data_IF_102529469677
#
_entry.id   IF_102529469677
#
_cell.length_a   1.000
_cell.length_b   1.000
_cell.length_c   1.000
_cell.angle_alpha   90.00
_cell.angle_beta   90.00
_cell.angle_gamma   90.00
#
_symmetry.space_group_name_H-M   'P 1'
#
loop_
_entity.id
_entity.type
_entity.pdbx_description
1 polymer ?
#
# COMPACT_ATOMS: atom_id res chain seq x y z
N UNK A 1 29.64 19.63 -38.63
CA UNK A 1 28.78 20.83 -38.54
C UNK A 1 29.38 22.41 -39.18
N UNK A 2 28.68 22.95 -40.33
CA UNK A 2 29.36 23.99 -40.95
C UNK A 2 28.32 25.14 -40.21
N UNK A 3 28.80 26.27 -40.33
CA UNK A 3 27.81 27.61 -39.76
C UNK A 3 27.84 28.30 -40.71
N UNK A 4 26.26 28.87 -41.42
CA UNK A 4 25.88 29.69 -42.23
C UNK A 4 24.92 30.76 -41.98
N UNK A 5 24.64 31.57 -42.53
CA UNK A 5 23.47 32.59 -42.93
C UNK A 5 22.39 32.15 -44.08
N UNK A 6 21.14 31.49 -43.57
CA UNK A 6 20.30 30.59 -44.69
C UNK A 6 19.49 31.66 -44.78
N UNK A 7 18.73 31.99 -46.03
CA UNK A 7 17.45 32.83 -45.78
C UNK A 7 16.17 32.09 -45.43
N UNK A 8 15.41 32.98 -45.41
CA UNK A 8 14.19 32.54 -44.45
C UNK A 8 12.68 31.38 -45.46
N UNK A 9 13.41 31.84 -46.72
CA UNK A 9 12.11 30.94 -47.94
C UNK A 9 13.36 29.60 -48.32
N UNK A 10 14.00 29.47 -47.47
CA UNK A 10 15.17 28.48 -48.17
C UNK A 10 15.13 27.24 -46.63
N UNK A 11 14.47 27.58 -45.99
CA UNK A 11 14.12 26.96 -44.38
C UNK A 11 12.53 26.50 -44.78
N UNK A 12 12.73 24.79 -44.34
CA UNK A 12 11.60 24.52 -44.03
C UNK A 12 11.45 23.57 -42.43
N UNK A 13 10.28 23.72 -42.08
CA UNK A 13 10.24 22.95 -40.44
C UNK A 13 10.09 21.79 -40.47
N UNK A 14 11.17 20.99 -40.41
CA UNK A 14 11.19 19.64 -39.98
C UNK A 14 10.39 18.10 -39.69
N UNK A 15 9.76 17.36 -39.89
CA UNK A 15 8.50 16.55 -39.45
C UNK A 15 9.45 15.91 -38.65
N UNK A 16 10.58 15.74 -38.51
CA UNK A 16 11.30 15.14 -37.26
C UNK A 16 11.85 15.71 -36.01
N UNK A 17 11.91 17.53 -36.20
CA UNK A 17 11.55 18.11 -35.17
C UNK A 17 10.54 17.83 -33.89
N UNK A 18 11.35 17.60 -32.44
CA UNK A 18 10.41 17.08 -31.69
C UNK A 18 9.62 17.81 -31.34
N UNK A 19 9.65 19.54 -31.14
CA UNK A 19 7.94 20.48 -31.26
C UNK A 19 7.25 20.29 -32.11
N UNK A 20 7.68 19.64 -33.64
CA UNK A 20 6.81 19.95 -34.43
C UNK A 20 5.57 19.39 -34.30
N UNK A 21 4.80 20.52 -35.33
CA UNK A 21 3.25 21.15 -34.52
C UNK A 21 2.31 21.53 -35.79
N UNK A 22 1.89 21.55 -36.72
CA UNK A 22 0.86 22.07 -37.18
C UNK A 22 0.68 23.73 -37.17
N UNK A 23 0.70 24.03 -35.44
CA UNK A 23 0.00 25.43 -35.32
C UNK A 23 1.04 25.78 -35.12
N UNK A 24 1.48 27.22 -35.50
CA UNK A 24 2.79 27.94 -35.10
C UNK A 24 2.81 27.65 -33.53
N UNK A 25 3.89 28.27 -32.68
CA UNK A 25 4.11 28.17 -31.53
C UNK A 25 3.78 29.90 -31.26
N UNK A 26 3.28 29.84 -29.75
CA UNK A 26 3.56 31.50 -29.49
C UNK A 26 4.93 31.67 -29.22
N UNK A 27 5.10 32.73 -29.64
CA UNK A 27 6.69 33.56 -29.64
C UNK A 27 6.79 35.02 -29.01
N UNK A 28 5.72 35.35 -28.38
CA UNK A 28 5.25 36.88 -27.82
C UNK A 28 6.41 37.29 -27.06
N UNK A 29 7.30 36.22 -26.31
CA UNK A 29 7.93 36.26 -24.97
C UNK A 29 9.31 36.39 -25.55
N UNK A 30 9.68 36.06 -26.66
CA UNK A 30 11.13 36.05 -27.68
C UNK A 30 11.43 37.38 -28.37
N UNK A 31 10.43 37.68 -29.10
CA UNK A 31 9.94 38.66 -30.26
C UNK A 31 10.24 40.18 -29.82
N UNK A 32 10.48 40.57 -28.26
CA UNK A 32 11.33 41.66 -28.14
C UNK A 32 12.54 41.22 -28.15
N UNK A 33 13.78 40.31 -27.85
CA UNK A 33 14.61 39.77 -27.81
C UNK A 33 15.55 40.35 -29.47
N UNK A 34 14.52 38.98 -30.15
CA UNK A 34 14.76 38.98 -31.53
C UNK A 34 14.55 40.31 -32.33
N UNK A 35 13.73 40.97 -32.28
CA UNK A 35 14.10 42.59 -32.40
C UNK A 35 14.55 43.18 -32.51
N UNK A 36 15.52 42.95 -31.10
CA UNK A 36 16.32 44.32 -30.65
C UNK A 36 17.51 43.44 -31.06
N UNK A 37 17.99 42.22 -31.27
CA UNK A 37 19.38 41.24 -31.35
C UNK A 37 19.33 40.99 -32.38
N UNK A 38 18.38 40.27 -33.11
CA UNK A 38 18.27 39.28 -34.00
C UNK A 38 18.37 37.58 -33.90
N UNK A 39 18.41 37.17 -34.02
CA UNK A 39 18.34 35.39 -33.44
C UNK A 39 19.88 34.90 -33.12
N UNK A 40 20.67 35.40 -32.09
CA UNK A 40 21.37 34.66 -31.25
C UNK A 40 22.36 33.65 -31.46
N UNK A 41 21.29 32.63 -31.40
CA UNK A 41 21.27 31.20 -31.43
C UNK A 41 21.44 30.68 -32.57
N UNK A 42 21.75 29.97 -33.33
CA UNK A 42 22.25 29.25 -34.33
C UNK A 42 20.72 28.38 -34.94
N UNK A 43 20.05 28.08 -35.72
CA UNK A 43 19.04 27.16 -35.95
C UNK A 43 19.75 25.67 -36.25
N UNK A 44 19.35 24.59 -35.90
CA UNK A 44 19.54 23.40 -36.38
C UNK A 44 18.81 22.88 -37.67
N UNK A 45 19.44 22.64 -38.80
CA UNK A 45 19.11 22.32 -40.34
C UNK A 45 20.11 21.12 -40.66
N UNK A 46 19.29 20.90 -41.62
CA UNK A 46 20.00 19.70 -42.69
C UNK A 46 19.15 19.70 -43.86
N UNK A 47 20.51 19.48 -44.81
CA UNK A 47 19.73 19.32 -46.11
C UNK A 47 18.49 18.90 -46.27
N UNK A 48 17.83 18.91 -47.42
CA UNK A 48 16.60 18.61 -47.77
C UNK A 48 16.34 17.91 -49.18
N UNK A 49 17.47 17.37 -49.88
CA UNK A 49 17.63 16.29 -51.03
C UNK A 49 17.25 17.39 -52.15
N UNK A 50 16.92 18.63 -52.33
CA UNK A 50 16.99 20.02 -52.99
C UNK A 50 17.95 21.03 -52.34
N UNK A 51 18.95 21.56 -53.64
CA UNK A 51 19.97 22.06 -53.82
C UNK A 51 19.76 23.91 -52.99
N UNK A 52 20.01 23.91 -51.76
CA UNK A 52 20.28 24.97 -50.81
C UNK A 52 18.86 25.29 -50.55
N UNK A 53 18.94 24.27 -50.06
CA UNK A 53 17.20 24.49 -49.19
C UNK A 53 17.50 23.33 -47.92
N UNK A 54 16.99 23.78 -46.92
CA UNK A 54 17.12 22.99 -45.62
C UNK A 54 15.78 22.53 -44.77
N UNK A 55 16.13 21.36 -44.18
CA UNK A 55 14.87 21.56 -43.00
C UNK A 55 15.37 22.01 -41.65
N UNK A 56 14.50 22.32 -40.73
CA UNK A 56 14.90 22.82 -39.30
C UNK A 56 14.24 21.66 -38.22
N UNK A 57 15.39 21.14 -37.87
CA UNK A 57 15.45 20.05 -37.04
C UNK A 57 15.26 21.10 -35.34
N UNK A 58 16.19 21.75 -35.28
CA UNK A 58 15.52 22.27 -34.02
C UNK A 58 15.80 24.23 -33.94
N UNK A 59 15.35 24.57 -33.29
CA UNK A 59 14.90 25.80 -32.96
C UNK A 59 13.68 26.86 -33.67
N UNK A 60 12.70 26.02 -33.88
CA UNK A 60 11.17 26.76 -34.18
C UNK A 60 10.70 27.51 -34.13
N UNK A 61 10.84 27.64 -32.57
CA UNK A 61 10.49 29.10 -32.04
C UNK A 61 11.37 30.12 -32.29
N UNK A 62 12.35 29.99 -32.66
CA UNK A 62 13.42 31.24 -33.27
C UNK A 62 13.10 31.55 -35.04
N UNK A 63 12.57 30.28 -35.41
CA UNK A 63 12.06 30.37 -37.09
C UNK A 63 10.78 31.48 -36.48
N UNK A 64 9.77 30.44 -35.98
CA UNK A 64 9.28 31.46 -36.69
C UNK A 64 8.61 32.84 -35.48
N UNK A 65 9.43 33.26 -34.87
CA UNK A 65 9.77 34.90 -34.10
C UNK A 65 10.70 35.40 -35.61
N UNK A 66 11.37 34.91 -36.06
CA UNK A 66 12.04 35.85 -37.20
C UNK A 66 10.99 35.45 -38.48
N UNK A 67 9.95 34.85 -38.65
CA UNK A 67 9.10 35.14 -39.37
C UNK A 67 8.30 35.89 -39.64
N UNK A 68 7.55 36.28 -38.26
CA UNK A 68 6.79 37.30 -38.11
C UNK A 68 7.42 39.16 -37.79
N UNK A 69 8.90 39.13 -37.96
CA UNK A 69 9.20 39.87 -37.76
C UNK A 69 9.57 40.56 -39.20
N UNK A 70 10.27 39.35 -40.45
CA UNK A 70 10.22 39.65 -41.26
C UNK A 70 8.23 40.12 -42.31
N UNK A 71 7.72 39.77 -41.42
CA UNK A 71 6.51 39.70 -42.64
C UNK A 71 5.80 41.38 -41.46
N UNK A 72 6.25 41.67 -40.54
CA UNK A 72 6.01 42.93 -39.97
C UNK A 72 7.11 44.10 -40.44
N UNK A 73 8.40 44.00 -41.04
CA UNK A 73 9.39 44.83 -41.55
C UNK A 73 8.86 44.52 -43.12
N UNK A 74 8.52 43.48 -44.16
CA UNK A 74 8.70 43.54 -45.27
C UNK A 74 9.58 42.81 -45.84
N UNK A 75 10.89 42.61 -45.28
CA UNK A 75 12.46 42.10 -45.73
C UNK A 75 13.00 41.03 -44.65
N UNK A 76 13.32 40.17 -44.80
CA UNK A 76 13.46 38.94 -44.69
C UNK A 76 14.90 38.90 -44.23
N UNK A 77 15.81 39.03 -43.29
CA UNK A 77 17.18 38.81 -43.03
C UNK A 77 17.42 37.11 -42.61
N UNK A 78 18.85 37.24 -43.32
CA UNK A 78 19.47 35.53 -43.15
C UNK A 78 19.76 35.24 -42.05
N UNK A 79 19.17 34.04 -41.84
CA UNK A 79 19.29 33.01 -40.08
C UNK A 79 20.48 32.75 -39.91
N UNK A 80 21.02 32.54 -38.78
CA UNK A 80 22.33 32.14 -38.89
C UNK A 80 22.07 30.13 -38.36
N UNK A 81 22.39 29.45 -39.41
CA UNK A 81 22.04 28.35 -39.19
C UNK A 81 23.44 27.47 -39.11
N UNK A 82 23.20 25.82 -37.92
CA UNK A 82 24.13 24.97 -38.27
C UNK A 82 23.90 23.73 -38.89
N UNK A 83 24.26 23.70 -39.66
CA UNK A 83 24.30 23.06 -40.72
C UNK A 83 24.70 21.33 -40.75
N UNK A 84 23.93 20.32 -40.15
CA UNK A 84 24.07 19.34 -39.62
C UNK A 84 24.74 18.74 -41.13
N UNK A 85 25.55 17.67 -41.22
CA UNK A 85 26.32 16.69 -42.12
C UNK A 85 24.93 16.13 -42.84
N UNK A 86 24.79 15.36 -44.00
CA UNK A 86 23.58 14.83 -44.28
C UNK A 86 23.77 13.10 -43.36
N UNK A 87 22.78 12.83 -42.99
CA UNK A 87 22.24 11.89 -41.54
C UNK A 87 20.98 11.58 -42.09
N UNK A 88 20.73 10.20 -41.13
CA UNK A 88 19.49 9.79 -41.34
C UNK A 88 18.20 10.94 -40.77
N UNK A 89 16.91 10.35 -40.54
CA UNK A 89 15.99 10.64 -39.58
C UNK A 89 16.02 10.95 -38.66
N UNK A 90 16.76 9.76 -37.48
CA UNK A 90 17.07 9.27 -36.44
C UNK A 90 18.12 10.50 -35.86
N UNK A 91 19.64 10.64 -36.52
CA UNK A 91 20.35 11.63 -36.26
C UNK A 91 19.89 13.34 -35.71
N UNK A 92 18.72 13.44 -37.15
CA UNK A 92 18.20 14.52 -37.29
C UNK A 92 17.35 14.67 -35.70
N UNK A 93 16.56 13.19 -35.22
CA UNK A 93 15.39 13.32 -34.02
C UNK A 93 16.60 13.51 -32.65
N UNK A 94 17.67 13.10 -33.08
CA UNK A 94 18.35 12.83 -31.52
C UNK A 94 19.08 14.02 -31.30
N UNK A 95 19.94 15.02 -32.17
CA UNK A 95 20.35 16.40 -32.36
C UNK A 95 19.36 17.23 -31.92
N UNK A 96 17.81 17.09 -32.36
CA UNK A 96 17.45 17.95 -31.65
C UNK A 96 16.77 17.72 -30.46
N UNK A 97 16.67 16.47 -29.87
CA UNK A 97 16.45 16.21 -28.74
C UNK A 97 17.65 16.82 -27.41
N UNK A 98 19.08 16.40 -27.86
CA UNK A 98 19.95 16.77 -27.50
C UNK A 98 19.96 18.33 -26.81
N UNK A 99 19.09 19.24 -27.81
CA UNK A 99 19.28 20.38 -27.98
C UNK A 99 18.08 21.36 -26.70
N UNK A 100 17.02 20.52 -26.98
CA UNK A 100 16.09 20.35 -25.86
C UNK A 100 15.36 19.85 -24.82
N UNK A 101 16.44 18.52 -24.57
CA UNK A 101 16.33 17.55 -23.31
C UNK A 101 15.90 18.73 -21.95
N UNK A 102 16.31 19.84 -21.80
CA UNK A 102 16.72 20.40 -20.68
C UNK A 102 15.35 21.10 -19.93
N UNK A 103 14.72 21.69 -21.37
CA UNK A 103 13.27 22.24 -20.97
C UNK A 103 12.13 21.21 -21.38
N UNK A 104 12.27 19.24 -21.56
CA UNK A 104 11.21 18.97 -22.01
C UNK A 104 10.10 18.50 -20.50
N UNK A 105 9.14 18.44 -20.81
CA UNK A 105 7.99 17.49 -19.81
C UNK A 105 7.90 16.05 -20.50
N UNK A 106 8.09 14.97 -19.02
CA UNK A 106 8.42 14.01 -18.98
C UNK A 106 7.56 13.40 -20.04
N UNK A 107 6.63 13.57 -20.65
CA UNK A 107 5.75 12.49 -21.28
C UNK A 107 6.41 12.99 -22.82
N UNK A 108 6.57 13.73 -23.26
CA UNK A 108 6.90 14.25 -24.73
C UNK A 108 8.63 13.37 -24.74
N UNK A 109 9.18 13.35 -23.72
CA UNK A 109 10.49 12.64 -23.36
C UNK A 109 10.10 10.88 -24.00
N UNK A 110 9.37 10.60 -23.09
CA UNK A 110 8.91 9.19 -23.24
C UNK A 110 8.40 8.89 -24.83
N UNK A 111 7.34 9.69 -25.30
CA UNK A 111 7.09 9.61 -27.31
C UNK A 111 8.41 9.89 -27.62
N UNK A 112 9.34 10.70 -27.52
CA UNK A 112 10.39 10.51 -28.26
C UNK A 112 11.35 9.66 -28.20
N UNK A 113 11.85 8.85 -27.01
CA UNK A 113 12.68 7.86 -26.96
C UNK A 113 11.40 6.53 -28.06
N UNK A 114 10.60 6.27 -27.38
CA UNK A 114 9.52 5.33 -28.47
C UNK A 114 9.61 5.40 -30.00
N UNK A 115 9.89 7.20 -30.20
CA UNK A 115 10.21 7.12 -31.67
C UNK A 115 11.68 6.96 -32.06
N UNK A 116 12.52 7.38 -31.96
CA UNK A 116 14.20 6.56 -32.26
C UNK A 116 13.98 4.98 -31.90
N UNK A 117 13.38 4.53 -31.13
CA UNK A 117 13.44 3.06 -31.63
C UNK A 117 12.95 2.70 -32.70
N UNK A 118 11.37 3.06 -33.20
CA UNK A 118 11.09 3.14 -34.37
C UNK A 118 11.67 3.32 -35.36
N UNK A 119 12.57 4.48 -35.78
CA UNK A 119 13.31 4.74 -36.40
C UNK A 119 14.69 4.18 -36.13
N UNK A 120 14.83 2.61 -35.67
CA UNK A 120 15.76 2.20 -35.56
C UNK A 120 16.73 1.99 -34.99
N UNK A 121 16.70 3.16 -33.91
CA UNK A 121 17.87 3.25 -32.67
C UNK A 121 17.64 1.71 -31.69
N UNK A 122 18.59 1.64 -31.46
CA UNK A 122 18.74 0.71 -30.50
C UNK A 122 18.76 1.13 -28.56
N UNK A 123 18.63 0.43 -27.62
CA UNK A 123 18.83 0.85 -26.48
C UNK A 123 20.02 1.10 -25.90
N UNK A 124 21.13 0.00 -26.26
CA UNK A 124 22.53 0.90 -25.97
C UNK A 124 23.09 2.58 -27.12
N UNK A 125 22.38 2.59 -28.32
CA UNK A 125 22.68 3.39 -28.52
C UNK A 125 21.98 5.13 -28.26
N UNK A 126 21.35 4.89 -27.71
CA UNK A 126 19.87 6.03 -26.75
C UNK A 126 20.76 6.21 -25.77
N UNK A 127 21.38 5.34 -24.98
CA UNK A 127 22.01 4.90 -23.94
C UNK A 127 23.63 6.30 -23.71
N UNK A 128 24.56 5.87 -24.94
CA UNK A 128 25.01 6.03 -25.46
C UNK A 128 25.32 7.73 -25.73
N UNK A 129 24.76 8.33 -26.56
CA UNK A 129 24.29 9.69 -26.95
C UNK A 129 23.72 9.85 -26.00
N UNK A 130 22.77 9.74 -25.46
CA UNK A 130 22.49 10.64 -24.17
C UNK A 130 22.74 10.57 -22.37
N UNK A 131 24.26 10.04 -22.64
CA UNK A 131 24.83 9.74 -21.35
C UNK A 131 24.22 9.52 -20.07
N UNK A 132 23.34 8.49 -20.77
CA UNK A 132 22.56 7.51 -19.46
C UNK A 132 22.18 6.63 -19.68
N UNK A 133 21.90 5.31 -18.22
CA UNK A 133 22.06 4.33 -18.56
C UNK A 133 21.16 3.39 -18.97
N UNK A 134 21.19 2.36 -19.86
CA UNK A 134 20.59 1.53 -20.53
C UNK A 134 19.27 1.17 -19.79
N UNK A 135 18.70 0.91 -18.28
CA UNK A 135 18.25 0.96 -17.82
C UNK A 135 17.48 1.86 -17.32
N UNK A 136 17.83 3.36 -17.62
CA UNK A 136 17.27 4.68 -17.54
C UNK A 136 15.91 4.70 -18.91
N UNK A 137 16.90 4.09 -20.19
CA UNK A 137 16.15 3.85 -21.26
C UNK A 137 15.18 2.96 -21.39
N UNK A 138 15.28 2.38 -20.93
CA UNK A 138 14.18 0.99 -20.73
C UNK A 138 12.97 1.74 -19.78
N UNK A 139 13.48 2.20 -18.68
CA UNK A 139 12.32 2.85 -18.09
C UNK A 139 11.65 3.83 -18.88
N UNK A 140 12.04 4.85 -19.56
CA UNK A 140 11.19 5.50 -20.35
C UNK A 140 10.33 5.14 -21.22
N UNK A 141 11.09 4.25 -21.98
CA UNK A 141 10.60 2.96 -23.02
C UNK A 141 9.48 2.56 -22.90
N UNK A 142 8.85 2.36 -21.16
CA UNK A 142 7.66 1.58 -20.76
C UNK A 142 6.96 2.22 -20.65
N UNK A 143 7.30 3.77 -19.91
CA UNK A 143 6.40 4.77 -19.80
C UNK A 143 6.06 5.03 -21.56
N UNK A 144 6.91 5.40 -22.04
CA UNK A 144 6.65 5.56 -23.67
C UNK A 144 5.74 4.82 -24.39
N UNK A 145 5.82 3.23 -23.63
CA UNK A 145 4.62 2.91 -24.42
C UNK A 145 3.26 2.37 -23.73
N UNK A 146 2.84 3.11 -23.39
CA UNK A 146 1.34 3.18 -22.47
C UNK A 146 0.16 3.64 -23.68
N UNK A 147 -0.93 2.99 -23.48
CA UNK A 147 -1.75 3.56 -24.20
C UNK A 147 -1.79 5.06 -24.46
N UNK A 148 -2.57 6.17 -25.50
CA UNK A 148 -2.07 7.44 -26.22
C UNK A 148 -2.69 8.24 -24.51
N UNK A 149 -3.95 7.62 -24.20
CA UNK A 149 -4.95 8.34 -22.65
C UNK A 149 -4.46 8.13 -21.98
N UNK A 150 -3.67 7.12 -21.93
CA UNK A 150 -3.04 7.13 -20.45
C UNK A 150 -1.82 8.02 -20.10
N UNK A 151 -1.04 8.36 -21.43
CA UNK A 151 -0.23 9.40 -21.48
C UNK A 151 -0.49 10.45 -21.34
N UNK A 152 -1.56 10.88 -21.84
CA UNK A 152 -2.36 12.12 -21.56
C UNK A 152 -2.85 12.03 -20.27
N UNK A 153 -3.37 11.26 -19.28
CA UNK A 153 -4.06 11.34 -18.01
C UNK A 153 -2.40 11.65 -16.82
N UNK A 154 -1.39 11.00 -17.14
CA UNK A 154 -0.40 11.82 -16.09
C UNK A 154 0.28 13.33 -16.75
N UNK A 155 -0.15 13.62 -18.30
CA UNK A 155 0.62 14.83 -19.16
C UNK A 155 -0.55 16.11 -18.10
N UNK A 156 -1.94 15.38 -17.74
CA UNK A 156 -2.87 16.11 -17.04
C UNK A 156 -2.79 16.24 -15.39
N UNK A 157 -1.83 15.67 -14.70
CA UNK A 157 -1.97 15.17 -13.67
C UNK A 157 -2.80 14.47 -13.01
N UNK A 158 -3.96 13.71 -13.81
CA UNK A 158 -4.56 12.82 -13.66
C UNK A 158 -4.38 12.02 -12.39
N UNK A 159 -2.90 11.38 -12.58
CA UNK A 159 -2.25 9.91 -12.49
C UNK A 159 -1.42 10.57 -11.79
N UNK A 160 -0.58 9.85 -10.96
CA UNK A 160 0.71 10.18 -10.20
C UNK A 160 1.74 9.28 -10.92
N UNK A 161 2.89 9.10 -10.79
CA UNK A 161 4.02 8.96 -11.00
C UNK A 161 4.18 7.00 -10.74
N UNK A 162 3.58 7.04 -9.28
CA UNK A 162 3.28 5.81 -8.91
C UNK A 162 2.22 5.18 -9.48
N UNK A 163 1.43 5.70 -9.79
CA UNK A 163 0.09 4.63 -10.62
C UNK A 163 0.90 4.42 -12.02
N UNK A 164 1.15 5.70 -12.49
CA UNK A 164 2.10 5.09 -13.88
C UNK A 164 2.96 3.85 -13.37
N UNK A 165 4.12 4.27 -12.77
CA UNK A 165 5.14 3.04 -12.49
C UNK A 165 4.33 1.47 -12.44
N UNK A 166 3.30 1.59 -11.71
CA UNK A 166 2.32 -0.06 -11.44
C UNK A 166 2.29 -0.10 -12.91
N UNK A 167 1.87 0.54 -14.06
CA UNK A 167 1.02 0.71 -15.08
C UNK A 167 1.70 0.35 -16.05
N UNK A 168 3.23 0.16 -15.97
CA UNK A 168 4.34 -0.48 -16.77
C UNK A 168 4.52 -2.07 -16.69
N UNK A 169 3.97 -2.46 -15.53
CA UNK A 169 3.88 -4.08 -15.18
C UNK A 169 2.72 -4.37 -16.04
N UNK A 170 1.74 -3.93 -16.43
CA UNK A 170 0.08 -4.07 -17.05
C UNK A 170 0.14 -4.37 -18.35
N UNK A 171 -0.14 -5.53 -18.72
CA UNK A 171 -0.25 -5.88 -20.03
C UNK A 171 -1.15 -4.64 -20.83
N UNK A 172 -1.03 -4.94 -22.27
CA UNK A 172 -2.13 -4.10 -22.79
C UNK A 172 -3.46 -4.01 -22.32
N UNK A 173 -4.22 -5.48 -21.93
CA UNK A 173 -5.42 -5.85 -22.26
C UNK A 173 -5.74 -5.39 -20.86
N UNK A 174 -5.10 -5.25 -19.88
CA UNK A 174 -5.13 -4.31 -18.16
C UNK A 174 -5.31 -3.19 -18.41
N UNK A 175 -4.27 -2.61 -19.47
CA UNK A 175 -4.36 -0.70 -19.95
C UNK A 175 -5.61 -0.69 -19.92
N UNK A 176 -6.42 -1.52 -20.97
CA UNK A 176 -7.07 -1.44 -21.55
C UNK A 176 -8.76 -1.29 -20.53
N UNK A 177 -8.57 -2.30 -19.78
CA UNK A 177 -9.69 -2.57 -18.81
C UNK A 177 -9.36 -1.43 -17.55
N UNK A 178 -8.58 -1.22 -17.32
CA UNK A 178 -7.89 0.12 -16.02
C UNK A 178 -8.35 1.15 -16.81
N UNK A 179 -8.43 1.94 -18.42
CA UNK A 179 -8.72 2.82 -18.99
C UNK A 179 -9.94 2.52 -18.97
N UNK A 180 -10.58 2.00 -18.74
CA UNK A 180 -12.39 1.32 -19.05
C UNK A 180 -12.66 2.36 -17.70
N UNK A 181 -12.24 1.56 -17.02
CA UNK A 181 -12.60 1.96 -15.26
C UNK A 181 -12.29 3.61 -15.01
N UNK A 182 -11.26 3.89 -15.49
CA UNK A 182 -10.99 5.57 -15.35
C UNK A 182 -11.61 6.50 -16.08
N UNK A 183 -11.86 5.98 -17.09
CA UNK A 183 -13.01 6.76 -18.46
C UNK A 183 -14.69 7.17 -17.39
N UNK A 184 -15.22 5.91 -16.53
CA UNK A 184 -16.42 5.57 -16.73
C UNK A 184 -16.52 6.89 -15.34
N UNK A 185 -17.86 7.59 -15.04
CA UNK A 185 -17.45 8.28 -13.83
C UNK A 185 -18.43 7.78 -12.58
N UNK A 186 -18.93 6.78 -12.99
CA UNK A 186 -19.61 5.45 -11.89
C UNK A 186 -18.60 4.59 -10.95
N UNK A 187 -17.31 4.44 -11.79
CA UNK A 187 -16.41 3.53 -11.51
C UNK A 187 -15.31 4.18 -10.97
N UNK A 188 -14.56 3.54 -10.11
CA UNK A 188 -13.36 3.71 -9.29
C UNK A 188 -12.33 2.91 -10.46
N UNK A 189 -11.15 3.37 -10.31
CA UNK A 189 -10.12 2.61 -10.98
C UNK A 189 -9.04 2.81 -10.02
N UNK A 190 -8.52 1.63 -9.63
CA UNK A 190 -7.04 1.36 -8.92
C UNK A 190 -6.34 2.40 -8.89
N UNK A 191 -5.55 2.44 -8.20
CA UNK A 191 -3.91 3.67 -8.25
C UNK A 191 -3.34 3.41 -7.11
N UNK A 192 -1.75 4.01 -7.58
CA UNK A 192 -0.80 3.29 -6.51
C UNK A 192 -0.95 1.98 -5.83
N UNK A 193 -0.50 1.66 -4.84
CA UNK A 193 -0.82 0.62 -4.22
C UNK A 193 -1.86 -0.53 -4.46
N UNK A 194 -2.70 0.11 -4.48
CA UNK A 194 -4.61 -0.29 -5.17
C UNK A 194 -4.13 -0.89 -6.38
N UNK A 195 -3.65 -0.12 -7.58
CA UNK A 195 -3.31 -0.94 -8.98
C UNK A 195 -2.51 -1.82 -8.93
N UNK A 196 -1.43 -2.14 -8.23
CA UNK A 196 -0.74 -3.59 -8.04
C UNK A 196 -1.45 -4.29 -7.75
N UNK A 197 -2.14 -4.51 -6.53
CA UNK A 197 -3.09 -5.60 -6.22
C UNK A 197 -4.23 -5.85 -7.47
N UNK A 198 -4.66 -5.26 -7.64
CA UNK A 198 -5.66 -5.15 -9.18
C UNK A 198 -5.34 -5.98 -9.91
N UNK A 199 -3.92 -5.41 -10.47
CA UNK A 199 -3.01 -6.04 -11.44
C UNK A 199 -3.00 -7.75 -11.19
N UNK A 200 -2.28 -8.28 -9.94
CA UNK A 200 -2.40 -9.34 -9.34
C UNK A 200 -3.32 -9.93 -8.82
N UNK A 201 -4.68 -9.55 -9.13
CA UNK A 201 -5.70 -10.37 -8.83
C UNK A 201 -5.57 -10.40 -7.32
N UNK A 202 -5.72 -9.61 -6.34
CA UNK A 202 -5.66 -9.38 -5.02
C UNK A 202 -4.24 -9.17 -4.40
N UNK A 203 -3.50 -10.45 -4.47
CA UNK A 203 -1.87 -10.92 -3.60
C UNK A 203 -1.27 -10.77 -4.53
N UNK A 204 -0.07 -9.97 -4.25
CA UNK A 204 1.30 -9.89 -4.89
C UNK A 204 2.23 -10.48 -4.39
N UNK A 205 3.13 -11.78 -4.89
CA UNK A 205 3.90 -12.36 -4.13
C UNK A 205 4.99 -12.28 -5.08
N UNK A 206 6.34 -12.00 -4.50
CA UNK A 206 7.39 -11.94 -5.03
C UNK A 206 8.40 -12.99 -5.62
N UNK A 207 9.16 -12.97 -6.36
CA UNK A 207 9.85 -14.66 -6.78
C UNK A 207 10.94 -14.42 -5.70
N UNK A 208 11.11 -13.40 -4.58
CA UNK A 208 12.32 -13.65 -3.55
C UNK A 208 11.67 -14.23 -2.49
N UNK A 209 10.49 -14.91 -2.57
CA UNK A 209 9.69 -15.88 -1.66
C UNK A 209 9.78 -17.24 -1.92
N UNK A 210 9.79 -17.35 -2.84
CA UNK A 210 9.50 -18.41 -3.87
C UNK A 210 10.13 -19.50 -2.99
N UNK A 211 9.87 -21.24 -2.66
CA UNK A 211 10.86 -22.08 -2.15
C UNK A 211 11.29 -23.30 -3.37
N UNK A 212 10.62 -22.74 -4.48
CA UNK A 212 11.56 -23.51 -5.31
C UNK A 212 12.16 -22.60 -6.75
N UNK A 213 12.43 -23.24 -7.54
CA UNK A 213 13.60 -22.69 -8.80
C UNK A 213 12.58 -21.84 -9.37
N UNK A 214 12.63 -20.46 -9.50
CA UNK A 214 12.17 -19.75 -10.14
C UNK A 214 12.38 -19.47 -11.78
N UNK A 215 13.47 -20.81 -12.42
CA UNK A 215 13.02 -21.17 -13.39
C UNK A 215 12.13 -21.89 -14.02
N UNK A 216 11.67 -23.07 -13.09
CA UNK A 216 10.88 -23.97 -13.34
C UNK A 216 9.63 -23.65 -13.11
N UNK A 217 9.37 -22.31 -13.34
CA UNK A 217 8.40 -21.71 -12.78
C UNK A 217 7.84 -21.89 -14.01
N UNK A 218 6.06 -21.93 -14.72
CA UNK A 218 5.72 -22.26 -16.07
C UNK A 218 5.16 -20.98 -16.39
N UNK A 219 4.85 -20.03 -15.48
CA UNK A 219 3.89 -19.01 -15.84
C UNK A 219 4.59 -17.58 -15.88
N UNK A 220 3.53 -16.40 -15.99
CA UNK A 220 4.49 -15.19 -16.43
C UNK A 220 5.04 -14.71 -15.55
N UNK A 221 6.26 -13.72 -15.29
CA UNK A 221 6.91 -13.44 -14.20
C UNK A 221 6.98 -12.21 -15.07
N UNK A 222 6.31 -11.37 -13.52
CA UNK A 222 6.83 -9.79 -14.35
C UNK A 222 7.53 -8.62 -13.70
N UNK A 223 8.56 -8.22 -13.98
CA UNK A 223 9.57 -7.28 -13.31
C UNK A 223 9.22 -5.80 -13.32
N UNK A 224 9.52 -5.57 -12.21
CA UNK A 224 9.09 -4.09 -11.94
C UNK A 224 10.54 -3.12 -12.05
N UNK A 225 10.64 -2.39 -13.59
CA UNK A 225 11.55 -2.30 -13.78
C UNK A 225 12.32 -0.86 -13.19
N UNK A 226 11.17 -0.14 -12.48
CA UNK A 226 11.67 0.70 -11.41
C UNK A 226 11.65 0.48 -9.81
N UNK A 227 12.29 -0.94 -9.73
CA UNK A 227 12.53 -1.72 -8.01
C UNK A 227 13.76 -2.34 -8.23
N UNK A 228 13.57 -3.46 -7.52
CA UNK A 228 14.57 -4.56 -7.71
C UNK A 228 13.43 -6.02 -7.92
N UNK A 229 12.15 -5.54 -7.38
CA UNK A 229 11.54 -7.15 -7.42
C UNK A 229 10.60 -7.69 -8.97
N UNK A 230 10.33 -8.67 -9.43
CA UNK A 230 9.76 -9.14 -9.36
C UNK A 230 8.67 -10.13 -8.78
N UNK A 231 7.41 -10.32 -9.97
CA UNK A 231 6.12 -10.11 -9.24
C UNK A 231 5.71 -11.76 -10.17
N UNK A 232 5.07 -12.77 -9.64
CA UNK A 232 4.56 -13.30 -10.23
C UNK A 232 3.06 -13.27 -10.60
N UNK A 233 2.44 -13.17 -12.26
CA UNK A 233 1.45 -12.82 -12.61
C UNK A 233 0.15 -13.79 -12.44
N UNK A 234 0.51 -14.85 -12.06
CA UNK A 234 -1.05 -15.83 -11.63
C UNK A 234 -0.86 -16.08 -10.34
N UNK A 235 -1.50 -15.83 -9.64
CA UNK A 235 -1.61 -16.21 -7.68
C UNK A 235 -1.68 -17.38 -7.70
N UNK A 236 -3.04 -17.83 -8.90
CA UNK A 236 -2.97 -19.42 -8.19
C UNK A 236 -1.99 -20.33 -8.72
N UNK A 237 -1.45 -19.97 -9.81
CA UNK A 237 -0.43 -21.39 -9.90
C UNK A 237 0.80 -20.75 -9.11
N UNK A 238 1.03 -20.11 -8.77
CA UNK A 238 2.23 -19.69 -7.76
C UNK A 238 2.05 -20.34 -6.14
N UNK A 239 0.67 -20.75 -6.12
CA UNK A 239 0.26 -20.97 -4.20
C UNK A 239 0.42 -22.79 -5.10
N UNK A 240 -0.11 -23.28 -5.77
CA UNK A 240 0.36 -24.70 -6.80
C UNK A 240 1.91 -25.46 -6.24
N UNK A 241 2.58 -24.46 -6.90
CA UNK A 241 3.89 -24.78 -6.97
C UNK A 241 4.66 -24.50 -5.50
N UNK A 242 4.47 -23.47 -4.47
CA UNK A 242 4.57 -23.12 -3.98
C UNK A 242 4.02 -24.32 -2.67
N UNK A 243 2.95 -24.86 -2.45
CA UNK A 243 2.60 -26.23 -1.82
C UNK A 243 3.13 -27.26 -1.98
N UNK A 244 4.03 -27.65 -3.30
CA UNK A 244 4.27 -28.72 -3.93
C UNK A 244 5.84 -28.31 -2.88
N UNK A 245 6.15 -27.53 -3.11
CA UNK A 245 7.22 -26.87 -2.53
C UNK A 245 7.55 -27.16 -1.05
N UNK A 246 6.64 -27.34 0.05
CA UNK A 246 6.56 -27.04 1.41
C UNK A 246 5.83 -28.31 1.48
N UNK A 247 5.61 -29.20 0.63
CA UNK A 247 5.34 -30.58 0.91
C UNK A 247 6.38 -31.34 0.80
N UNK A 248 7.03 -31.27 -0.25
CA UNK A 248 8.50 -31.82 -0.62
C UNK A 248 9.61 -31.58 0.54
N UNK A 249 9.61 -29.93 1.36
CA UNK A 249 10.20 -29.87 2.88
C UNK A 249 9.87 -30.65 3.53
N UNK A 250 8.49 -30.68 4.02
CA UNK A 250 7.95 -31.08 5.00
C UNK A 250 8.05 -32.99 4.80
N UNK A 251 8.14 -33.42 3.86
CA UNK A 251 8.45 -34.91 3.79
C UNK A 251 10.11 -34.75 4.14
N UNK A 252 11.14 -34.02 3.28
CA UNK A 252 12.22 -34.02 3.90
C UNK A 252 12.94 -33.72 5.43
N UNK A 253 12.07 -33.82 6.14
CA UNK A 253 12.09 -33.25 7.43
C UNK A 253 11.66 -34.27 8.22
N UNK A 254 10.57 -34.87 7.80
CA UNK A 254 10.00 -36.26 8.23
C UNK A 254 11.25 -37.48 7.80
N UNK A 255 11.56 -37.64 6.78
CA UNK A 255 12.78 -38.45 6.41
C UNK A 255 13.92 -38.06 7.24
N UNK A 256 14.47 -36.74 7.55
CA UNK A 256 15.27 -36.85 8.33
C UNK A 256 15.25 -37.41 9.65
N UNK A 257 13.97 -37.27 10.23
CA UNK A 257 13.74 -38.15 11.40
C UNK A 257 12.98 -37.21 12.46
N UNK A 258 12.69 -36.59 11.95
CA UNK A 258 11.36 -35.40 12.94
C UNK A 258 10.39 -36.14 13.41
N UNK A 259 9.53 -36.39 14.50
CA UNK A 259 9.05 -36.89 14.82
C UNK A 259 7.52 -36.32 14.14
N UNK A 260 7.15 -34.78 13.85
CA UNK A 260 6.03 -34.45 13.46
C UNK A 260 6.73 -33.26 12.80
N UNK A 261 5.57 -33.13 11.68
CA UNK A 261 6.04 -31.57 10.88
C UNK A 261 4.64 -30.97 10.74
N UNK A 262 3.82 -29.65 11.07
CA UNK A 262 2.92 -29.06 11.35
C UNK A 262 2.73 -27.81 10.27
N UNK A 263 1.92 -27.64 9.32
CA UNK A 263 2.10 -26.56 8.40
C UNK A 263 0.97 -26.25 8.92
N UNK A 264 1.02 -24.65 9.38
CA UNK A 264 -0.01 -23.75 9.53
C UNK A 264 -0.93 -23.41 8.94
N UNK A 265 -1.60 -22.74 8.68
CA UNK A 265 -2.90 -22.62 8.15
C UNK A 265 -2.42 -20.99 7.16
N UNK A 266 -2.60 -20.03 6.39
CA UNK A 266 -2.18 -19.47 5.63
C UNK A 266 -2.38 -18.54 6.59
N UNK A 267 -1.05 -17.41 6.96
CA UNK A 267 -1.85 -16.17 8.07
C UNK A 267 -1.70 -16.43 9.05
N UNK A 268 -1.70 -17.42 9.93
CA UNK A 268 -1.03 -18.09 11.16
C UNK A 268 0.19 -17.87 11.47
N UNK A 269 0.22 -17.07 12.66
CA UNK A 269 1.61 -17.07 13.02
C UNK A 269 2.00 -18.07 14.46
N UNK A 270 3.77 -18.25 14.37
CA UNK A 270 3.89 -18.63 15.59
C UNK A 270 4.20 -18.19 16.88
N UNK A 271 3.78 -18.78 17.45
CA UNK A 271 3.54 -17.57 18.94
C UNK A 271 4.12 -18.58 19.65
N UNK A 272 5.98 -18.12 20.12
CA UNK A 272 7.42 -19.01 20.51
C UNK A 272 6.79 -19.19 21.83
N UNK A 273 5.84 -17.95 22.55
CA UNK A 273 5.50 -18.16 24.31
C UNK A 273 4.69 -19.11 24.04
N UNK A 274 4.32 -19.81 22.99
CA UNK A 274 3.47 -20.66 23.74
C UNK A 274 3.86 -22.16 23.78
N UNK A 275 5.19 -22.00 23.11
CA UNK A 275 6.12 -23.32 22.88
C UNK A 275 7.31 -23.17 23.79
N UNK A 276 7.98 -24.64 23.86
CA UNK A 276 9.44 -24.73 24.29
C UNK A 276 10.64 -25.26 23.68
N UNK A 277 11.51 -24.78 23.14
CA UNK A 277 12.67 -25.62 22.79
C UNK A 277 12.93 -26.38 22.96
N UNK A 278 12.59 -27.71 22.15
CA UNK A 278 13.12 -28.80 22.17
C UNK A 278 13.70 -30.16 21.67
N UNK A 279 14.78 -30.09 21.41
CA UNK A 279 15.56 -31.04 20.67
C UNK A 279 14.39 -32.65 19.95
N UNK A 280 15.13 -32.57 18.99
CA UNK A 280 14.72 -33.58 17.94
C UNK A 280 14.37 -35.10 18.98
N UNK A 281 15.59 -35.56 19.28
CA UNK A 281 15.46 -36.40 20.61
C UNK A 281 14.58 -36.97 21.46
N UNK A 282 13.85 -35.38 21.68
CA UNK A 282 12.83 -35.27 22.92
C UNK A 282 11.77 -34.99 22.76
N UNK A 283 11.65 -35.27 21.48
CA UNK A 283 10.14 -35.44 20.93
C UNK A 283 9.70 -34.22 20.24
N UNK A 284 11.05 -33.14 20.25
CA UNK A 284 10.92 -31.52 19.48
C UNK A 284 10.21 -31.61 17.78
N UNK A 285 9.26 -31.19 17.55
CA UNK A 285 8.52 -30.61 16.22
C UNK A 285 8.74 -30.03 15.12
N UNK A 286 8.51 -29.76 13.97
CA UNK A 286 8.81 -28.52 13.11
C UNK A 286 7.52 -27.91 13.45
N UNK A 287 7.37 -26.68 13.46
CA UNK A 287 6.11 -25.84 12.30
C UNK A 287 6.75 -25.14 11.18
N UNK A 288 5.67 -25.32 10.35
CA UNK A 288 5.87 -24.41 9.04
C UNK A 288 4.71 -23.58 8.99
N UNK A 289 5.43 -22.09 9.47
CA UNK A 289 4.26 -21.08 8.71
C UNK A 289 4.56 -20.68 7.09
N UNK A 290 3.31 -20.10 6.69
CA UNK A 290 2.88 -19.61 5.31
C UNK A 290 2.50 -18.47 5.58
N UNK A 291 2.61 -17.26 5.12
CA UNK A 291 2.53 -15.80 4.98
C UNK A 291 1.35 -15.77 3.91
N UNK A 292 0.75 -14.92 3.88
CA UNK A 292 -0.35 -14.60 2.57
C UNK A 292 0.34 -13.62 1.55
N UNK A 293 1.59 -13.41 1.74
CA UNK A 293 2.65 -13.04 0.72
C UNK A 293 3.22 -13.75 0.06
N UNK A 294 3.12 -14.91 0.52
CA UNK A 294 3.75 -16.61 0.26
C UNK A 294 5.16 -16.96 0.91
N UNK A 295 5.67 -16.04 2.01
CA UNK A 295 6.61 -15.92 3.03
C UNK A 295 6.58 -17.61 3.26
N UNK A 296 7.46 -18.34 3.96
CA UNK A 296 7.26 -19.29 4.22
C UNK A 296 8.50 -19.66 5.17
N UNK A 297 8.54 -19.66 6.64
CA UNK A 297 9.47 -19.91 7.85
C UNK A 297 9.19 -21.24 8.41
N UNK A 298 10.64 -22.31 8.51
CA UNK A 298 10.26 -23.20 9.40
C UNK A 298 10.97 -23.21 11.02
N UNK A 299 10.40 -23.75 11.86
CA UNK A 299 10.42 -23.83 13.42
C UNK A 299 10.61 -24.79 13.57
N UNK A 300 11.79 -24.86 13.70
CA UNK A 300 12.64 -26.49 13.88
C UNK A 300 12.68 -26.54 15.65
N UNK A 301 12.25 -27.97 16.40
CA UNK A 301 13.35 -27.97 17.75
C UNK A 301 11.97 -27.40 18.44
N UNK A 302 10.59 -27.56 18.39
CA UNK A 302 9.22 -26.88 19.08
C UNK A 302 8.48 -27.86 19.74
N UNK A 303 8.17 -27.69 21.16
CA UNK A 303 7.00 -28.60 21.31
C UNK A 303 5.98 -27.41 22.37
N UNK A 304 4.50 -27.92 22.22
CA UNK A 304 3.56 -27.34 22.76
C UNK A 304 4.07 -26.72 24.38
N UNK A 305 3.95 -26.34 25.21
CA UNK A 305 4.39 -26.22 26.66
C UNK A 305 3.74 -26.92 27.38
N UNK A 306 2.31 -27.70 26.82
CA UNK A 306 0.78 -28.58 27.39
C UNK A 306 2.28 -30.03 27.11
N UNK A 307 2.28 -30.42 26.17
CA UNK A 307 2.84 -31.53 25.94
C UNK A 307 4.27 -31.83 26.35
N UNK A 308 5.52 -30.31 26.62
CA UNK A 308 6.90 -30.42 27.24
C UNK A 308 6.71 -30.74 28.52
N UNK A 309 5.04 -30.33 29.37
CA UNK A 309 5.07 -30.49 30.51
C UNK A 309 4.25 -31.77 31.07
N UNK A 310 3.67 -32.51 30.01
CA UNK A 310 3.72 -34.09 29.94
C UNK A 310 4.69 -34.95 29.89
N UNK A 311 5.93 -34.57 28.87
CA UNK A 311 6.71 -35.34 28.60
C UNK A 311 7.96 -35.06 30.11
N UNK A 312 8.05 -34.06 30.24
CA UNK A 312 8.74 -34.22 31.74
C UNK A 312 8.03 -34.85 33.25
N UNK A 313 6.84 -34.96 32.93
CA UNK A 313 5.72 -35.96 34.36
C UNK A 313 6.11 -37.27 33.83
N UNK A 314 6.33 -37.62 32.56
CA UNK A 314 6.84 -39.16 31.98
C UNK A 314 8.22 -39.61 32.17
N UNK A 315 9.00 -38.40 32.28
CA UNK A 315 10.94 -38.74 32.90
C UNK A 315 10.98 -38.74 34.00
N UNK A 316 9.86 -38.34 34.63
CA UNK A 316 9.86 -37.77 36.31
C UNK A 316 9.23 -39.30 36.65
N UNK A 317 8.56 -40.71 35.92
CA UNK A 317 7.84 -41.30 36.36
C UNK A 317 8.82 -42.45 37.17
N UNK A 318 9.76 -42.09 37.88
CA UNK A 318 10.31 -43.20 39.00
C UNK A 318 10.72 -42.14 40.15
N UNK A 319 10.21 -41.50 40.53
CA UNK A 319 9.84 -40.85 41.70
C UNK A 319 9.02 -40.09 42.04
N UNK A 320 7.40 -40.29 42.97
CA UNK A 320 6.63 -39.50 43.09
C UNK A 320 6.20 -38.14 42.56
N UNK A 321 5.32 -38.35 41.52
CA UNK A 321 4.64 -37.57 41.36
C UNK A 321 3.82 -36.67 42.49
N UNK A 322 4.05 -35.72 42.78
CA UNK A 322 3.40 -34.61 43.36
C UNK A 322 1.98 -34.26 42.50
N UNK A 323 0.97 -34.43 42.87
CA UNK A 323 -0.42 -34.15 41.88
C UNK A 323 -0.39 -32.39 41.98
N UNK A 324 -0.84 -32.41 41.16
CA UNK A 324 -1.14 -30.40 40.86
C UNK A 324 -2.00 -30.20 42.22
N UNK A 325 -1.56 -29.17 42.98
CA UNK A 325 -2.25 -29.04 44.64
C UNK A 325 -4.16 -29.00 44.04
N UNK A 326 -4.94 -29.62 44.23
CA UNK A 326 -6.02 -30.30 44.00
C UNK A 326 -6.49 -28.49 44.84
N UNK A 327 -7.04 -27.53 44.29
CA UNK A 327 -7.89 -26.47 44.67
C UNK A 327 -8.39 -26.65 46.19
N UNK A 328 -7.67 -26.18 47.27
CA UNK A 328 -8.44 -26.61 48.59
C UNK A 328 -10.00 -26.12 48.65
N UNK A 329 -10.77 -27.30 48.92
CA UNK A 329 -12.82 -26.77 48.63
C UNK A 329 -12.43 -25.42 49.36
N UNK A 330 -13.41 -24.45 48.85
CA UNK A 330 -13.62 -23.04 49.13
C UNK A 330 -13.92 -23.38 50.64
N UNK A 331 -13.53 -22.29 51.74
CA UNK A 331 -13.77 -22.38 52.82
C UNK A 331 -14.96 -22.05 53.09
N UNK A 332 -16.17 -21.53 52.33
CA UNK A 332 -17.35 -20.99 52.34
C UNK A 332 -18.47 -21.32 51.69
N UNK A 333 -19.16 -21.98 51.35
CA UNK A 333 -20.64 -22.55 50.74
C UNK A 333 -20.81 -21.35 49.54
N UNK A 334 -20.78 -22.05 48.33
CA UNK A 334 -21.25 -20.90 47.01
C UNK A 334 -22.20 -19.81 47.63
N UNK A 335 -23.76 -20.21 48.04
CA UNK A 335 -24.74 -19.09 48.90
C UNK A 335 -24.40 -18.27 49.91
N UNK A 336 -23.23 -18.57 50.90
CA UNK A 336 -22.32 -17.59 51.76
C UNK A 336 -21.63 -16.96 50.98
N UNK A 337 -20.77 -17.61 50.27
CA UNK A 337 -19.74 -16.56 49.28
C UNK A 337 -20.79 -15.05 48.71
N UNK A 338 -21.82 -15.93 48.26
CA UNK A 338 -22.65 -14.48 47.52
C UNK A 338 -23.21 -13.73 48.28
N UNK A 339 -23.58 -14.28 49.85
CA UNK A 339 -23.69 -13.48 51.08
C UNK A 339 -22.94 -12.10 51.23
N UNK A 340 -21.87 -12.81 51.75
CA UNK A 340 -20.65 -12.21 51.88
C UNK A 340 -20.24 -10.74 50.65
N UNK A 341 -20.27 -11.27 49.83
CA UNK A 341 -19.97 -10.62 48.91
C UNK A 341 -21.05 -9.40 48.54
N UNK A 342 -22.29 -9.67 48.35
CA UNK A 342 -23.09 -8.15 48.72
C UNK A 342 -23.15 -7.75 49.58
N UNK A 343 -22.60 -8.27 50.78
CA UNK A 343 -22.91 -7.27 51.97
C UNK A 343 -21.51 -6.73 51.63
N UNK A 344 -20.25 -6.89 51.02
CA UNK A 344 -18.96 -6.12 50.78
C UNK A 344 -19.28 -5.02 49.85
N UNK A 345 -19.73 -5.39 48.69
CA UNK A 345 -20.69 -4.35 47.86
C UNK A 345 -21.60 -3.33 48.13
N UNK A 346 -22.25 -3.66 48.95
CA UNK A 346 -23.37 -2.73 49.58
C UNK A 346 -22.66 -1.73 50.43
N UNK A 347 -21.56 -2.62 51.26
CA UNK A 347 -20.95 -1.35 52.03
C UNK A 347 -19.83 -0.57 51.31
N UNK A 348 -19.20 -1.17 50.98
CA UNK A 348 -18.37 -0.09 49.64
C UNK A 348 -19.14 0.52 48.67
N UNK A 349 -20.45 0.77 48.09
CA UNK A 349 -21.40 1.28 47.20
C UNK A 349 -21.93 2.51 48.40
N UNK A 350 -22.10 2.28 49.37
CA UNK A 350 -22.80 2.95 50.74
C UNK A 350 -21.49 3.84 50.69
N UNK A 351 -20.12 3.77 51.03
CA UNK A 351 -19.24 4.17 51.65
C UNK A 351 -18.75 5.47 49.87
N UNK A 352 -19.02 4.93 48.89
CA UNK A 352 -18.49 5.18 47.58
C UNK A 352 -19.57 6.90 47.15
N UNK A 353 -20.71 6.45 48.34
CA UNK A 353 -21.56 8.02 48.02
C UNK A 353 -20.93 9.38 48.72
N UNK A 354 -19.86 8.78 49.63
CA UNK A 354 -19.49 10.52 50.23
C UNK A 354 -17.84 10.26 49.31
N UNK A 355 -17.65 10.17 48.38
CA UNK A 355 -16.41 10.26 47.73
C UNK A 355 -16.99 10.24 46.06
N UNK A 356 -17.73 10.95 45.48
CA UNK A 356 -18.02 10.90 44.33
C UNK A 356 -16.60 11.26 42.96
N UNK A 357 -15.77 12.10 43.59
CA UNK A 357 -14.54 12.33 42.86
C UNK A 357 -13.66 11.24 42.72
N UNK A 358 -13.69 9.96 43.64
CA UNK A 358 -13.16 8.56 43.42
C UNK A 358 -13.75 7.72 42.52
N UNK A 359 -15.05 7.70 42.60
CA UNK A 359 -15.77 7.17 41.71
C UNK A 359 -15.77 7.88 40.07
N UNK A 360 -15.89 9.42 39.93
CA UNK A 360 -15.69 10.02 38.72
C UNK A 360 -14.20 9.30 38.33
N UNK A 361 -12.81 9.35 38.99
CA UNK A 361 -11.28 8.70 38.61
C UNK A 361 -11.18 7.75 38.39
N UNK A 362 -12.38 6.77 38.93
CA UNK A 362 -12.13 5.42 38.48
C UNK A 362 -12.85 5.24 36.93
N UNK A 363 -14.06 6.18 37.22
CA UNK A 363 -14.64 5.99 35.33
C UNK A 363 -13.53 6.46 34.25
N UNK A 364 -12.97 7.34 34.72
CA UNK A 364 -12.02 7.94 33.68
C UNK A 364 -10.85 7.25 33.40
N UNK A 365 -10.42 6.67 34.61
CA UNK A 365 -9.28 5.79 34.36
C UNK A 365 -10.19 4.60 33.22
N UNK A 366 -10.79 3.98 33.92
CA UNK A 366 -11.49 2.77 33.26
C UNK A 366 -11.59 3.21 31.69
N UNK A 367 -12.22 4.39 31.10
CA UNK A 367 -12.45 4.26 29.92
C UNK A 367 -11.44 4.68 29.29
N UNK A 368 -10.16 5.58 29.84
CA UNK A 368 -9.09 5.70 28.71
C UNK A 368 -8.18 4.90 28.75
N UNK A 369 -7.69 3.39 29.53
CA UNK A 369 -6.54 2.52 29.94
C UNK A 369 -7.29 1.43 29.57
N UNK A 370 -7.91 0.99 28.58
CA UNK A 370 -8.71 -0.18 27.92
C UNK A 370 -7.37 -0.91 27.50
N UNK A 371 -7.63 -1.96 28.38
CA UNK A 371 -6.39 -2.94 28.59
C UNK A 371 -7.03 -4.35 28.35
N UNK A 372 -6.24 -5.26 27.48
CA UNK A 372 -6.79 -6.45 27.43
C UNK A 372 -6.45 -7.71 28.47
N UNK A 373 -5.84 -7.05 29.57
CA UNK A 373 -5.65 -7.80 30.35
C UNK A 373 -6.63 -7.96 31.50
N UNK A 374 -7.62 -7.03 31.66
CA UNK A 374 -8.67 -6.94 32.51
C UNK A 374 -10.03 -6.48 31.86
N UNK A 375 -11.32 -7.03 32.40
CA UNK A 375 -12.41 -6.23 32.30
C UNK A 375 -13.01 -6.00 33.16
N UNK A 376 -13.69 -4.97 33.33
CA UNK A 376 -14.28 -4.14 34.27
C UNK A 376 -15.80 -4.42 33.63
N UNK A 377 -16.95 -5.03 34.58
CA UNK A 377 -18.77 -5.34 34.43
C UNK A 377 -18.85 -4.93 35.44
N UNK A 378 -19.97 -4.27 35.61
CA UNK A 378 -21.17 -4.17 36.79
C UNK A 378 -21.50 -5.20 37.06
N UNK A 379 -21.22 -5.30 38.51
CA UNK A 379 -21.86 -6.69 39.32
C UNK A 379 -23.21 -6.94 39.57
N UNK A 380 -23.47 -7.85 39.16
CA UNK A 380 -24.54 -8.00 38.98
C UNK A 380 -25.55 -7.87 39.89
N UNK A 381 -25.37 -8.11 41.06
CA UNK A 381 -26.57 -8.36 42.69
C UNK A 381 -27.23 -8.48 42.36
N UNK A 382 -27.43 -10.29 42.32
CA UNK A 382 -27.92 -11.25 42.15
C UNK A 382 -27.90 -12.18 43.26
N UNK A 383 -28.73 -12.01 44.31
CA UNK A 383 -28.90 -12.80 45.57
C UNK A 383 -29.34 -14.78 45.21
N UNK A 384 -28.36 -15.22 45.65
CA UNK A 384 -28.52 -16.81 45.52
C UNK A 384 -29.72 -17.58 45.97
N UNK A 385 -31.00 -17.35 46.75
CA UNK A 385 -31.79 -17.13 47.06
C UNK A 385 -32.58 -16.01 47.85
N UNK A 386 -33.97 -16.35 48.15
CA UNK A 386 -34.94 -15.13 48.84
C UNK A 386 -33.64 -14.73 50.17
N UNK A 387 -33.41 -15.76 51.02
CA UNK A 387 -32.99 -15.18 52.22
C UNK A 387 -32.07 -14.38 52.16
N UNK A 388 -30.89 -14.39 51.22
CA UNK A 388 -29.96 -13.53 51.01
C UNK A 388 -30.33 -12.41 50.39
N UNK A 389 -31.24 -12.58 49.68
CA UNK A 389 -32.03 -11.28 49.34
C UNK A 389 -32.99 -10.17 49.96
N UNK A 390 -33.25 -10.85 51.20
CA UNK A 390 -34.27 -10.02 52.19
C UNK A 390 -32.96 -9.62 52.90
N UNK A 391 -31.96 -10.66 53.14
CA UNK A 391 -30.73 -9.85 54.13
C UNK A 391 -30.28 -8.64 53.72
N UNK A 392 -29.98 -8.79 52.38
CA UNK A 392 -29.38 -7.38 52.01
C UNK A 392 -30.42 -6.33 51.79
N UNK A 393 -31.64 -6.61 51.12
CA UNK A 393 -32.56 -5.12 51.07
C UNK A 393 -32.93 -4.56 52.12
N UNK A 394 -32.59 -5.34 53.45
CA UNK A 394 -33.00 -5.00 55.58
C UNK A 394 -31.54 -4.15 55.59
N UNK A 395 -30.11 -4.41 54.90
CA UNK A 395 -28.88 -4.29 55.23
C UNK A 395 -28.81 -3.17 55.12
N UNK A 396 -27.79 -2.38 56.78
CA UNK A 396 -27.74 -0.54 57.08
C UNK A 396 -26.81 0.04 56.36
N UNK A 397 -25.88 -0.76 55.05
CA UNK A 397 -25.39 0.14 54.14
C UNK A 397 -26.30 -0.01 53.12
N UNK A 398 -27.67 -1.25 52.67
CA UNK A 398 -28.53 -0.55 51.08
C UNK A 398 -29.12 0.45 51.47
N UNK A 399 -30.02 0.55 52.28
CA UNK A 399 -31.03 1.52 52.90
C UNK A 399 -30.50 2.39 52.13
N UNK A 400 -29.80 3.42 52.89
CA UNK A 400 -29.04 5.03 52.50
C UNK A 400 -28.63 4.67 51.09
N UNK A 401 -28.30 3.89 50.67
CA UNK A 401 -27.84 3.94 49.20
C UNK A 401 -28.72 3.87 48.50
N UNK A 402 -29.55 2.96 48.73
CA UNK A 402 -31.17 3.30 48.08
C UNK A 402 -32.29 4.58 48.12
N UNK A 403 -32.11 5.09 48.96
CA UNK A 403 -32.63 6.75 49.53
C UNK A 403 -31.63 7.28 48.44
N UNK A 404 -30.45 7.45 48.65
CA UNK A 404 -29.92 8.22 47.60
C UNK A 404 -29.87 8.17 46.33
N UNK A 405 -30.06 6.67 45.72
CA UNK A 405 -30.33 6.28 44.34
C UNK A 405 -31.50 6.74 43.69
N UNK A 406 -32.49 6.69 44.87
CA UNK A 406 -34.11 7.04 44.41
C UNK A 406 -33.89 8.67 43.95
N UNK A 407 -33.38 9.63 45.01
CA UNK A 407 -32.96 10.88 44.91
C UNK A 407 -32.49 11.59 43.61
N UNK A 408 -31.48 10.97 43.03
CA UNK A 408 -30.62 11.09 41.76
C UNK A 408 -31.29 10.56 40.74
N UNK A 409 -32.35 9.75 40.56
CA UNK A 409 -33.28 9.16 39.65
C UNK A 409 -34.17 9.89 39.67
N UNK A 410 -34.96 10.69 40.88
CA UNK A 410 -35.90 11.79 40.72
C UNK A 410 -35.33 12.98 39.93
N UNK A 411 -33.75 13.14 40.16
CA UNK A 411 -33.50 14.67 39.36
C UNK A 411 -33.61 14.23 37.59
N UNK A 412 -33.25 13.01 37.49
CA UNK A 412 -33.21 12.77 36.18
C UNK A 412 -34.66 12.24 35.33
N UNK A 413 -35.43 12.20 36.44
CA UNK A 413 -36.68 12.10 35.86
C UNK A 413 -37.68 13.92 35.54
N UNK A 414 -37.67 14.61 36.33
CA UNK A 414 -37.70 16.13 37.02
C UNK A 414 -37.40 16.57 35.13
N UNK A 415 -36.08 16.13 34.86
CA UNK A 415 -35.96 17.04 33.87
C UNK A 415 -35.98 16.63 32.33
N UNK A 416 -37.41 15.97 32.30
CA UNK A 416 -37.90 15.54 31.17
C UNK A 416 -38.66 16.86 30.57
N UNK A 417 -38.74 17.59 30.74
CA UNK A 417 -39.28 19.20 30.23
C UNK A 417 -38.62 20.02 28.65
N UNK A 418 -37.35 20.13 29.23
CA UNK A 418 -36.75 20.73 28.32
C UNK A 418 -35.29 20.04 27.30
N UNK A 419 -35.03 19.88 26.15
CA UNK A 419 -34.22 19.95 24.92
C UNK A 419 -34.16 18.12 24.32
N UNK A 420 -34.08 18.34 23.24
CA UNK A 420 -34.26 16.76 22.70
C UNK A 420 -32.82 16.24 22.44
N UNK A 421 -31.57 17.12 22.58
CA UNK A 421 -30.30 16.66 22.71
C UNK A 421 -29.68 15.84 23.69
N UNK A 422 -30.54 14.93 24.36
CA UNK A 422 -30.47 13.85 25.48
C UNK A 422 -30.64 12.38 24.62
N UNK A 423 -30.21 11.58 24.05
CA UNK A 423 -30.73 10.33 23.62
C UNK A 423 -29.04 9.72 23.89
N UNK A 424 -28.20 10.08 24.08
CA UNK A 424 -27.00 9.16 24.50
C UNK A 424 -26.76 8.96 25.64
N UNK A 425 -26.98 9.92 26.87
CA UNK A 425 -27.25 9.72 27.77
C UNK A 425 -27.42 8.47 28.86
N UNK A 426 -28.87 8.53 28.52
CA UNK A 426 -29.49 7.18 28.76
C UNK A 426 -28.60 6.01 28.47
N UNK A 427 -28.13 5.73 27.15
CA UNK A 427 -27.12 4.52 27.35
C UNK A 427 -26.34 3.81 27.96
N UNK A 428 -25.67 5.05 29.07
CA UNK A 428 -24.72 4.54 29.92
C UNK A 428 -25.06 4.35 31.24
N UNK A 429 -26.33 4.92 31.46
CA UNK A 429 -26.73 4.20 32.75
C UNK A 429 -28.49 3.44 33.26
N UNK A 430 -28.18 2.40 32.08
CA UNK A 430 -28.85 0.94 32.27
C UNK A 430 -27.86 0.51 31.71
N UNK A 431 -27.25 -0.34 32.88
CA UNK A 431 -26.45 -1.73 32.39
C UNK A 431 -27.13 -2.74 30.63
N UNK A 432 -26.19 -2.33 29.88
CA UNK A 432 -26.12 -3.85 29.31
C UNK A 432 -27.31 -4.54 28.74
N UNK A 433 -27.79 -4.15 27.26
CA UNK A 433 -27.82 -5.44 26.15
C UNK A 433 -27.93 -4.67 24.81
N UNK A 434 -26.44 -4.93 24.28
CA UNK A 434 -26.36 -5.28 22.58
C UNK A 434 -26.59 -6.59 22.62
N UNK A 435 -27.88 -6.88 22.31
CA UNK A 435 -27.82 -7.94 21.11
C UNK A 435 -28.37 -7.43 19.67
N UNK A 436 -28.02 -7.88 18.84
CA UNK A 436 -28.43 -7.07 17.55
C UNK A 436 -27.42 -6.03 17.24
N UNK A 437 -25.91 -5.98 16.53
CA UNK A 437 -25.40 -5.45 15.37
C UNK A 437 -24.91 -6.78 14.93
N UNK A 438 -23.99 -7.48 14.59
CA UNK A 438 -22.90 -8.24 13.49
C UNK A 438 -23.35 -9.83 13.99
N UNK A 439 -23.63 -10.43 12.61
CA UNK A 439 -23.31 -10.60 11.42
C UNK A 439 -22.24 -10.05 10.91
N UNK A 440 -21.39 -10.91 10.78
CA UNK A 440 -19.76 -10.95 10.72
C UNK A 440 -19.08 -10.50 11.56
N UNK A 441 -18.28 -11.57 12.11
CA UNK A 441 -16.83 -11.85 12.04
C UNK A 441 -16.93 -13.08 12.62
N UNK A 442 -16.75 -14.40 11.65
CA UNK A 442 -15.97 -15.72 12.22
C UNK A 442 -14.35 -15.44 12.46
N UNK A 443 -13.99 -15.58 13.61
CA UNK A 443 -13.07 -16.26 14.40
C UNK A 443 -13.66 -17.35 14.95
#
# INVERSE_FOLDING_TARGET
>A
MQLAHIAIDRLNISAVNMRHAKRAPDVSDILPSVRARGVLVPLLVRPNGEPETFENDAGRRRYFAAKVIADERGEAEPLPCAIMEEGDDADALEASLIENIAPLDEVAQWETFSRLIRQGRTVPDIAATFGITELLVKRILALGDFLPKIREAYRREEIDAETARYLTMASKAQQKDWLALFTDPEQYAPRGYQLKQWLFGGQTISTKVALFAVEEYPGLIVSDLFGEDSYFADADLIWEKQNEAIAAKRNAYLEAGWPEVIVLEPGQLFHSWDHEKTPKKKGGKVFITVSHRGEVEFHEGWMSRKEARRARAKDEGGEQAETPAKFSRPEVTGPMQNYVDLHRHAAARAAMLDHPGVALRLMVAHAITGSGLWQVRPEPQRAANETVAASIAGCKAQIPFDAKRRGVLALFSAGRGRNRRRRQWRRLCHGAHLRQLAGAVRR
#
